data_IF_111613513732
#
_entry.id   IF_111613513732
#
_cell.length_a   1.000
_cell.length_b   1.000
_cell.length_c   1.000
_cell.angle_alpha   90.00
_cell.angle_beta   90.00
_cell.angle_gamma   90.00
#
_symmetry.space_group_name_H-M   'P 1'
#
loop_
_entity.id
_entity.type
_entity.pdbx_description
1 polymer ?
#
# COMPACT_ATOMS: atom_id res chain seq x y z
N UNK A 1 6.31 -15.30 -6.19
CA UNK A 1 6.34 -15.03 -7.55
C UNK A 1 5.08 -13.96 -7.46
N UNK A 2 5.13 -12.91 -7.79
CA UNK A 2 4.03 -11.42 -7.69
C UNK A 2 2.75 -11.78 -8.01
N UNK A 3 1.73 -11.65 -7.02
CA UNK A 3 0.46 -12.29 -7.45
C UNK A 3 -0.05 -10.98 -7.72
N UNK A 4 -0.12 -10.62 -9.13
CA UNK A 4 -0.34 -9.55 -9.66
C UNK A 4 -2.36 -9.47 -9.33
N UNK A 5 -2.68 -10.41 -9.69
CA UNK A 5 -4.42 -10.71 -9.22
C UNK A 5 -4.41 -9.95 -8.12
N UNK A 6 -4.22 -10.20 -6.73
CA UNK A 6 -4.23 -9.64 -5.51
C UNK A 6 -3.50 -8.27 -5.54
N UNK A 7 -2.71 -7.62 -5.67
CA UNK A 7 -2.22 -6.31 -5.62
C UNK A 7 -3.37 -5.59 -6.87
N UNK A 8 -3.70 -6.00 -7.40
CA UNK A 8 -4.82 -5.37 -8.14
C UNK A 8 -6.79 -5.31 -7.71
N UNK A 9 -6.84 -6.28 -6.57
CA UNK A 9 -7.42 -6.51 -5.94
C UNK A 9 -7.78 -5.09 -4.63
N UNK A 10 -6.46 -5.23 -4.22
CA UNK A 10 -6.04 -4.49 -3.37
C UNK A 10 -6.09 -3.05 -3.45
N UNK A 11 -5.39 -2.66 -4.57
CA UNK A 11 -5.67 -1.58 -5.11
C UNK A 11 -7.42 -0.80 -5.48
N UNK A 12 -8.03 -2.03 -5.69
CA UNK A 12 -9.37 -1.71 -6.14
C UNK A 12 -10.30 -1.10 -4.63
N UNK A 13 -9.72 -2.00 -3.88
CA UNK A 13 -10.08 -2.39 -2.19
C UNK A 13 -9.91 -0.65 -1.29
N UNK A 14 -8.42 0.22 -2.11
CA UNK A 14 -8.33 1.26 -1.37
C UNK A 14 -8.67 2.51 -2.38
N UNK A 15 -8.87 2.29 -3.39
CA UNK A 15 -9.63 3.28 -4.19
C UNK A 15 -10.89 3.45 -3.40
N UNK A 16 -12.01 2.49 -3.34
CA UNK A 16 -13.14 2.44 -2.37
C UNK A 16 -13.18 2.96 -1.38
N UNK A 17 -12.34 2.67 -0.69
CA UNK A 17 -11.98 3.48 1.03
C UNK A 17 -11.66 4.70 0.95
N UNK A 18 -10.92 5.03 -0.35
CA UNK A 18 -11.07 6.93 -0.41
C UNK A 18 -12.00 7.23 -1.53
N UNK A 19 -12.90 6.80 -1.54
CA UNK A 19 -14.02 7.27 -2.69
C UNK A 19 -13.80 7.64 -3.34
N UNK A 20 -12.97 7.20 -4.14
CA UNK A 20 -11.79 7.35 -5.49
C UNK A 20 -12.16 6.59 -6.46
N UNK A 21 -12.36 7.31 -7.82
CA UNK A 21 -12.43 5.97 -8.91
C UNK A 21 -10.58 5.76 -9.61
N UNK A 22 -10.49 4.99 -10.00
CA UNK A 22 -8.93 4.45 -11.27
C UNK A 22 -9.19 5.82 -12.24
N UNK A 23 -9.71 6.53 -12.60
CA UNK A 23 -9.57 7.28 -13.90
C UNK A 23 -8.91 8.75 -12.97
N UNK A 24 -10.25 9.25 -11.62
CA UNK A 24 -9.59 10.26 -11.11
C UNK A 24 -7.54 10.01 -10.27
N UNK A 25 -7.90 8.88 -9.23
CA UNK A 25 -6.22 8.49 -8.99
C UNK A 25 -5.24 8.22 -10.37
N UNK A 26 -5.58 7.83 -11.41
CA UNK A 26 -4.52 8.19 -12.26
C UNK A 26 -4.08 9.71 -13.44
N UNK A 27 -5.34 10.70 -13.05
CA UNK A 27 -5.35 12.15 -13.40
C UNK A 27 -4.24 12.75 -12.14
N UNK A 28 -4.58 12.49 -11.04
CA UNK A 28 -3.77 13.37 -9.80
C UNK A 28 -2.38 12.43 -9.72
N UNK A 29 -2.00 11.51 -10.40
CA UNK A 29 -0.55 11.23 -10.41
C UNK A 29 0.00 11.38 -11.52
N UNK A 30 -0.57 12.66 -12.19
CA UNK A 30 -0.10 12.96 -13.42
C UNK A 30 0.10 11.96 -14.81
N UNK A 31 -0.78 10.73 -14.45
CA UNK A 31 -0.82 9.20 -15.33
C UNK A 31 -1.81 9.61 -16.63
N UNK A 32 -1.84 8.46 -17.87
CA UNK A 32 -3.03 8.54 -18.33
C UNK A 32 -3.87 7.55 -17.77
N UNK A 33 -5.40 8.70 -18.25
CA UNK A 33 -6.61 8.14 -17.24
C UNK A 33 -6.70 6.45 -17.93
N UNK A 34 -6.31 5.87 -19.20
CA UNK A 34 -6.05 4.59 -19.41
C UNK A 34 -5.20 3.66 -18.62
N UNK A 35 -4.42 4.03 -18.29
CA UNK A 35 -3.04 3.54 -17.76
C UNK A 35 -3.81 2.47 -16.27
N UNK A 36 -4.27 3.12 -15.29
CA UNK A 36 -4.81 2.81 -14.12
C UNK A 36 -6.02 1.65 -14.19
N UNK A 37 -6.63 2.87 -14.90
CA UNK A 37 -8.60 2.11 -15.66
C UNK A 37 -8.36 0.60 -16.21
N UNK A 38 -6.75 0.12 -16.87
CA UNK A 38 -6.82 -0.70 -18.05
C UNK A 38 -5.86 -2.03 -17.39
N UNK A 39 -5.28 -1.88 -16.09
CA UNK A 39 -4.83 -2.24 -15.27
C UNK A 39 -5.75 -2.91 -14.20
N UNK A 40 -6.46 -1.53 -13.75
CA UNK A 40 -7.61 -2.45 -12.71
C UNK A 40 -8.57 -3.26 -13.14
N UNK A 41 -8.69 -2.96 -14.67
CA UNK A 41 -9.84 -3.96 -15.46
C UNK A 41 -9.86 -4.68 -16.30
N UNK A 42 -8.38 -5.25 -16.37
CA UNK A 42 -8.23 -6.38 -17.60
C UNK A 42 -8.78 -7.81 -17.57
N UNK A 43 -9.33 -8.16 -17.95
CA UNK A 43 -9.39 -9.65 -17.62
C UNK A 43 -8.34 -10.56 -17.59
N UNK A 44 -6.97 -10.08 -17.73
CA UNK A 44 -5.69 -11.13 -17.98
C UNK A 44 -4.54 -10.11 -16.89
N UNK A 45 -4.69 -10.86 -15.77
CA UNK A 45 -3.50 -10.04 -14.48
C UNK A 45 -1.76 -10.17 -15.70
N UNK A 46 -1.90 -8.46 -15.63
CA UNK A 46 -0.74 -7.94 -16.70
C UNK A 46 -0.21 -6.75 -15.23
N UNK A 47 0.97 -7.32 -15.02
CA UNK A 47 2.11 -5.89 -14.47
C UNK A 47 1.79 -4.15 -14.80
N UNK A 48 2.07 -3.80 -13.84
CA UNK A 48 2.70 -2.77 -14.46
C UNK A 48 3.74 -2.33 -13.73
N UNK A 49 4.97 -1.22 -14.34
CA UNK A 49 6.04 -1.20 -14.37
C UNK A 49 6.42 -0.37 -13.31
N UNK A 50 7.55 -0.37 -12.22
CA UNK A 50 7.97 0.22 -10.92
C UNK A 50 7.51 1.63 -10.89
N UNK A 51 7.96 2.21 -11.56
CA UNK A 51 7.66 4.06 -11.78
C UNK A 51 6.00 4.04 -11.39
N UNK A 52 5.10 3.09 -12.32
CA UNK A 52 3.77 3.03 -12.31
C UNK A 52 3.31 2.62 -10.87
N UNK A 53 4.17 1.99 -9.87
CA UNK A 53 3.60 1.07 -8.81
C UNK A 53 4.11 1.96 -7.76
N UNK A 54 5.25 2.29 -7.66
CA UNK A 54 5.53 3.32 -7.08
C UNK A 54 5.23 4.93 -6.74
N UNK A 55 4.27 5.68 -7.56
CA UNK A 55 3.32 6.13 -7.81
C UNK A 55 1.92 6.02 -6.91
N UNK A 56 1.15 4.65 -7.43
CA UNK A 56 0.12 3.99 -6.39
C UNK A 56 0.44 3.97 -5.08
N UNK A 57 1.63 3.62 -4.82
CA UNK A 57 1.91 3.54 -3.27
C UNK A 57 2.42 5.07 -2.54
N UNK A 58 2.68 5.78 -3.22
CA UNK A 58 2.64 7.34 -3.19
C UNK A 58 1.22 7.51 -2.65
N UNK A 59 -0.11 7.69 -3.85
CA UNK A 59 -1.28 7.92 -3.06
C UNK A 59 -1.96 7.26 -2.60
N UNK A 60 -1.20 6.03 -2.23
CA UNK A 60 -2.16 5.66 -1.32
C UNK A 60 -1.68 5.34 0.39
N UNK A 61 -0.34 5.96 0.34
CA UNK A 61 0.55 5.96 1.59
C UNK A 61 0.90 4.81 2.10
N UNK A 62 1.49 4.42 1.38
CA UNK A 62 1.60 2.75 1.20
C UNK A 62 3.19 3.01 1.42
N UNK A 63 4.21 1.91 2.06
CA UNK A 63 5.48 1.96 2.29
C UNK A 63 5.88 1.61 1.73
N UNK A 64 5.66 0.06 1.22
CA UNK A 64 6.08 -0.59 0.02
C UNK A 64 5.01 -1.43 -0.54
N UNK A 65 5.65 -1.89 -1.67
CA UNK A 65 4.87 -2.82 -2.53
C UNK A 65 4.41 -4.28 -1.29
N UNK A 66 4.70 -4.65 -0.51
CA UNK A 66 4.18 -5.70 0.24
C UNK A 66 2.67 -5.42 0.47
N UNK A 67 2.56 -4.40 1.15
CA UNK A 67 1.54 -4.03 2.01
C UNK A 67 0.42 -4.29 0.36
N UNK A 68 0.55 -4.20 -0.54
CA UNK A 68 -0.35 -4.73 -1.80
C UNK A 68 -0.25 -6.47 -1.61
N UNK A 69 0.52 -6.95 -1.30
CA UNK A 69 0.45 -8.22 -0.95
C UNK A 69 -0.29 -9.00 -0.22
N UNK A 70 -1.14 -8.55 0.80
CA UNK A 70 -1.51 -8.48 1.78
C UNK A 70 -2.99 -8.98 1.54
N UNK A 71 -3.94 -9.64 2.61
CA UNK A 71 -5.44 -10.07 2.19
C UNK A 71 -6.24 -8.94 2.60
N UNK A 72 -5.69 -7.56 3.23
CA UNK A 72 -6.84 -6.44 2.84
C UNK A 72 -5.52 -5.89 3.70
N UNK A 73 -5.43 -4.83 2.85
CA UNK A 73 -4.54 -3.50 3.10
C UNK A 73 -5.03 -2.67 4.15
N UNK A 74 -6.21 -2.46 4.07
CA UNK A 74 -7.08 -1.69 5.73
C UNK A 74 -6.95 -2.45 6.59
N UNK A 75 -6.61 -3.64 6.58
CA UNK A 75 -7.03 -3.98 8.28
C UNK A 75 -5.56 -5.11 8.26
N UNK A 76 -4.85 -4.96 7.43
CA UNK A 76 -3.69 -5.30 8.41
C UNK A 76 -3.15 -4.74 9.39
N UNK A 77 -3.10 -5.60 10.12
CA UNK A 77 -2.22 -4.89 11.93
C UNK A 77 -0.76 -4.37 11.30
N UNK A 78 0.29 -5.49 10.72
CA UNK A 78 1.22 -4.93 10.03
C UNK A 78 2.10 -3.33 9.52
N UNK A 79 0.52 -3.60 8.98
CA UNK A 79 0.54 -1.79 7.95
C UNK A 79 0.44 -0.74 8.63
N UNK A 80 -0.72 -1.30 9.47
CA UNK A 80 -1.34 -0.38 10.81
C UNK A 80 0.08 0.30 11.50
N UNK A 81 1.12 -1.02 12.02
CA UNK A 81 2.15 -0.74 13.03
C UNK A 81 2.94 0.24 12.10
N UNK A 82 3.28 -0.12 10.79
CA UNK A 82 4.31 0.33 10.14
C UNK A 82 4.31 2.22 9.82
N UNK A 83 2.51 2.54 9.71
CA UNK A 83 1.94 3.90 9.41
C UNK A 83 2.58 4.48 11.07
N UNK A 84 2.17 3.58 12.31
CA UNK A 84 2.77 4.22 14.05
C UNK A 84 4.09 4.70 13.67
N UNK A 85 4.74 3.80 13.05
CA UNK A 85 6.28 3.88 13.36
C UNK A 85 7.08 4.66 12.31
N UNK A 86 6.67 4.75 10.53
CA UNK A 86 6.48 6.03 10.08
C UNK A 86 6.36 7.48 10.89
N UNK A 87 5.53 7.81 11.21
CA UNK A 87 4.94 9.17 12.10
C UNK A 87 5.79 9.17 13.12
N UNK A 88 6.65 8.32 14.23
CA UNK A 88 7.06 8.60 15.35
C UNK A 88 8.20 9.75 15.33
N UNK A 89 7.81 10.01 16.51
CA UNK A 89 9.31 11.47 16.67
C UNK A 89 10.48 10.47 17.21
N UNK A 90 11.74 10.67 16.89
CA UNK A 90 12.99 10.08 17.46
C UNK A 90 13.01 9.35 18.76
N UNK A 91 12.36 10.58 19.77
CA UNK A 91 11.92 10.02 21.31
C UNK A 91 11.41 8.73 20.96
N UNK A 92 10.11 9.17 20.30
CA UNK A 92 8.73 8.28 20.75
C UNK A 92 9.05 6.76 20.02
N UNK A 93 9.92 6.76 19.35
CA UNK A 93 10.66 5.57 18.11
C UNK A 93 11.82 4.90 19.45
N UNK A 94 11.95 5.62 20.08
CA UNK A 94 13.05 4.88 21.17
C UNK A 94 12.40 4.01 22.00
N UNK A 95 11.27 4.50 23.00
CA UNK A 95 10.45 4.22 24.10
C UNK A 95 9.63 2.86 23.23
N UNK A 96 9.08 3.16 22.23
CA UNK A 96 8.29 1.75 21.21
C UNK A 96 9.41 0.85 21.27
N UNK A 97 10.75 1.36 20.73
CA UNK A 97 11.61 0.02 20.49
C UNK A 97 11.78 -0.59 21.70
N UNK A 98 11.92 -0.32 23.07
CA UNK A 98 12.51 -0.77 24.25
C UNK A 98 11.16 -1.47 24.53
N UNK A 99 10.25 -0.67 24.37
CA UNK A 99 8.84 -2.16 24.86
C UNK A 99 8.61 -3.30 24.17
N UNK A 100 8.95 -2.81 22.85
CA UNK A 100 8.53 -3.87 22.33
C UNK A 100 9.90 -4.85 22.31
N UNK A 101 11.04 -4.93 22.17
CA UNK A 101 12.19 -5.62 23.40
C UNK A 101 11.90 -6.09 24.35
N UNK A 102 11.36 -5.34 25.53
CA UNK A 102 10.84 -6.19 26.36
C UNK A 102 9.80 -6.97 26.35
N UNK A 103 9.21 -6.94 25.31
CA UNK A 103 7.91 -7.90 25.65
C UNK A 103 7.87 -8.87 24.50
N UNK A 104 9.18 -9.09 23.53
CA UNK A 104 9.30 -10.34 22.47
C UNK A 104 10.61 -10.45 22.54
N UNK A 105 11.79 -10.00 23.30
CA UNK A 105 13.23 -9.99 23.55
C UNK A 105 13.46 -11.39 24.63
N UNK A 106 12.42 -11.17 25.46
CA UNK A 106 12.35 -12.73 26.21
C UNK A 106 11.99 -13.91 25.69
N UNK A 107 13.13 -14.71 24.52
CA UNK A 107 13.05 -15.74 24.20
C UNK A 107 14.69 -16.11 24.57
#
# INVERSE_FOLDING_TARGET
>A
MIDWERRRRNIKILCAAHDVNPTQVALEMDMSPNTLTKFLNSKTPRGVNQRTLALILEYFNLADEADLDTDNPLSDPKIALRRIIDNLSPEDAIILNRELQNRFTQE
#
